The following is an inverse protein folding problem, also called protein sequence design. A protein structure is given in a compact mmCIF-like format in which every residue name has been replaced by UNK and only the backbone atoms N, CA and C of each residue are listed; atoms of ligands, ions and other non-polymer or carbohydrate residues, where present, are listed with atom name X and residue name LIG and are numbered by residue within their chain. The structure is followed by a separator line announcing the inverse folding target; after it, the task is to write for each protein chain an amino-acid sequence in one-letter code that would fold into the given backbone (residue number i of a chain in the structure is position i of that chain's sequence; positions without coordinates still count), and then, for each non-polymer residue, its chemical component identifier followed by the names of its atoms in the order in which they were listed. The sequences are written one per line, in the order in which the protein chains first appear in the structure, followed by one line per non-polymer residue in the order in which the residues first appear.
data_IF_947522421394
#
_entry.id   IF_947522421394
#
_cell.length_a   1.000
_cell.length_b   1.000
_cell.length_c   1.000
_cell.angle_alpha   90.00
_cell.angle_beta   90.00
_cell.angle_gamma   90.00
#
_symmetry.space_group_name_H-M   'P 1'
#
loop_
_entity.id
_entity.type
_entity.pdbx_description
1 polymer ?
#
# COMPACT_ATOMS: atom_id res chain seq x y z
N UNK A 1 -15.17 -15.04 10.33
CA UNK A 1 -15.29 -15.65 8.90
C UNK A 1 -13.39 -16.21 8.95
N UNK A 2 -13.09 -17.51 8.48
CA UNK A 2 -12.05 -18.18 8.10
C UNK A 2 -11.20 -17.75 7.45
N UNK A 3 -10.88 -16.54 7.20
CA UNK A 3 -10.40 -15.83 6.00
C UNK A 3 -9.05 -15.44 6.17
N UNK A 4 -8.20 -15.36 5.28
CA UNK A 4 -6.39 -14.75 5.56
C UNK A 4 -6.28 -13.10 4.88
N UNK A 5 -6.02 -12.98 5.56
CA UNK A 5 -6.14 -10.75 5.30
C UNK A 5 -4.63 -10.17 5.34
N UNK A 6 -4.49 -9.99 4.22
CA UNK A 6 -3.04 -9.29 4.05
C UNK A 6 -2.93 -7.80 4.64
N UNK A 7 -2.63 -7.38 5.76
CA UNK A 7 -3.08 -5.69 5.90
C UNK A 7 -1.36 -5.01 5.17
N UNK A 8 -1.98 -4.02 4.92
CA UNK A 8 -0.70 -3.69 4.43
C UNK A 8 -0.29 -2.02 4.75
N UNK A 9 0.92 -1.78 5.52
CA UNK A 9 0.87 -0.80 6.22
C UNK A 9 2.36 0.33 4.94
N UNK A 10 1.76 1.51 4.92
CA UNK A 10 2.16 2.62 4.14
C UNK A 10 3.68 2.36 5.05
N UNK A 11 3.96 2.68 6.11
CA UNK A 11 5.15 2.41 6.94
C UNK A 11 4.96 2.05 8.38
N UNK A 12 5.72 0.94 8.82
CA UNK A 12 5.63 0.68 10.10
C UNK A 12 6.47 1.32 11.29
N UNK A 13 7.29 2.42 10.75
CA UNK A 13 7.46 2.77 11.83
C UNK A 13 7.02 4.02 12.04
N UNK A 14 5.86 4.38 11.97
CA UNK A 14 5.21 5.61 12.23
C UNK A 14 3.39 5.54 11.99
N UNK A 15 2.78 6.68 12.04
CA UNK A 15 1.31 6.80 12.19
C UNK A 15 0.83 6.30 11.56
N UNK A 16 1.23 5.40 10.64
CA UNK A 16 0.52 4.75 9.71
C UNK A 16 0.39 3.02 10.09
N UNK A 17 1.29 2.85 10.98
CA UNK A 17 1.60 1.51 11.49
C UNK A 17 0.51 1.56 12.85
N UNK A 18 -0.32 2.76 13.71
CA UNK A 18 -0.82 2.75 14.80
C UNK A 18 -2.39 2.24 13.57
N UNK A 19 -2.64 2.54 12.31
CA UNK A 19 -4.09 2.09 11.61
C UNK A 19 -3.99 0.86 11.36
N UNK A 20 -2.88 0.47 10.93
CA UNK A 20 -2.92 -0.91 10.38
C UNK A 20 -2.94 -2.11 11.68
N UNK A 21 -2.80 -1.48 12.84
CA UNK A 21 -3.08 -2.69 14.25
C UNK A 21 -4.23 -2.57 14.04
N UNK A 22 -5.35 -1.33 14.47
CA UNK A 22 -6.91 -1.10 14.63
C UNK A 22 -7.65 -2.00 13.88
N UNK A 23 -7.04 -1.71 12.75
CA UNK A 23 -7.63 -2.52 11.41
C UNK A 23 -7.45 -4.06 11.80
N UNK A 24 -6.45 -4.52 12.08
CA UNK A 24 -6.02 -5.56 12.45
C UNK A 24 -7.05 -6.55 13.57
N UNK A 25 -6.96 -5.62 14.39
CA UNK A 25 -7.70 -5.82 16.11
C UNK A 25 -9.03 -6.55 15.27
N UNK A 26 -9.72 -4.91 14.42
CA UNK A 26 -11.27 -5.30 14.10
C UNK A 26 -10.93 -6.66 13.48
N UNK A 27 -10.23 -7.13 12.74
CA UNK A 27 -10.26 -7.88 11.51
C UNK A 27 -10.24 -9.39 12.19
N UNK A 28 -9.20 -9.67 13.73
CA UNK A 28 -9.25 -10.43 14.13
C UNK A 28 -10.93 -10.94 15.06
N UNK A 29 -11.44 -9.81 15.40
CA UNK A 29 -12.86 -9.93 15.89
C UNK A 29 -13.59 -10.32 15.68
N UNK A 30 -13.51 -10.46 13.60
CA UNK A 30 -14.94 -10.93 12.85
C UNK A 30 -14.16 -12.22 12.37
N UNK A 31 -12.92 -12.89 13.45
CA UNK A 31 -12.07 -14.25 13.25
C UNK A 31 -11.56 -14.45 11.80
N UNK A 32 -11.18 -13.58 11.42
CA UNK A 32 -10.13 -13.83 10.30
C UNK A 32 -8.65 -13.74 10.69
N UNK A 33 -7.89 -14.53 9.80
CA UNK A 33 -6.47 -14.57 10.20
C UNK A 33 -5.87 -13.51 9.37
N UNK A 34 -5.00 -12.70 10.53
CA UNK A 34 -4.66 -11.12 9.69
C UNK A 34 -2.91 -11.21 10.15
N UNK A 35 -2.59 -10.82 8.96
CA UNK A 35 -0.80 -10.49 9.10
C UNK A 35 -0.65 -9.42 8.71
N UNK A 36 -0.25 -8.45 9.27
CA UNK A 36 0.28 -7.05 8.94
C UNK A 36 1.83 -6.80 8.51
N UNK A 37 2.07 -6.34 7.27
CA UNK A 37 3.29 -6.24 6.28
C UNK A 37 3.37 -4.98 5.57
N UNK A 38 4.52 -4.51 6.03
CA UNK A 38 5.11 -3.09 5.39
C UNK A 38 6.28 -2.62 5.55
N UNK A 39 6.90 -1.51 4.88
CA UNK A 39 8.19 -1.56 5.63
C UNK A 39 8.85 -0.70 6.70
N UNK A 40 9.75 -0.47 6.68
CA UNK A 40 10.30 0.37 8.15
C UNK A 40 11.12 1.24 7.78
N UNK A 41 11.12 2.93 7.58
CA UNK A 41 11.72 3.74 7.00
C UNK A 41 12.41 4.22 8.60
N UNK A 42 11.78 4.41 9.18
CA UNK A 42 12.60 4.77 10.75
C UNK A 42 13.70 3.47 11.36
N UNK A 43 13.81 3.48 12.43
CA UNK A 43 14.78 3.20 13.43
C UNK A 43 14.20 1.42 13.84
N UNK A 44 12.77 1.58 13.84
CA UNK A 44 12.37 0.37 14.52
C UNK A 44 10.82 0.13 14.24
N UNK A 45 10.13 -0.71 14.80
CA UNK A 45 8.60 -0.97 14.44
C UNK A 45 7.63 0.09 15.23
N UNK A 46 7.40 0.64 15.21
CA UNK A 46 6.37 2.14 15.62
C UNK A 46 5.02 2.35 15.21
N UNK A 47 3.85 2.30 16.30
CA UNK A 47 4.10 1.75 17.66
C UNK A 47 4.07 0.07 17.54
N UNK A 48 4.34 -0.64 18.92
CA UNK A 48 4.40 -1.84 19.03
C UNK A 48 3.43 -2.42 19.08
N UNK A 49 3.88 -3.55 18.33
CA UNK A 49 2.22 -4.37 17.88
C UNK A 49 1.08 -4.79 18.88
N UNK A 50 0.23 -4.39 19.27
CA UNK A 50 -0.71 -4.82 20.00
C UNK A 50 -1.35 -6.42 20.05
N UNK A 51 -1.05 -7.01 21.51
CA UNK A 51 -1.44 -8.77 20.85
C UNK A 51 -0.44 -9.35 20.43
N UNK A 52 -1.26 -10.22 20.05
CA UNK A 52 -0.81 -11.47 19.15
C UNK A 52 -0.75 -11.26 17.40
N UNK A 53 -0.95 -10.25 16.55
CA UNK A 53 -0.83 -9.48 15.45
C UNK A 53 0.86 -9.80 15.16
N UNK A 54 0.75 -10.89 13.79
CA UNK A 54 1.33 -11.23 13.15
C UNK A 54 2.04 -10.30 12.36
N UNK A 55 3.49 -9.49 12.50
CA UNK A 55 4.12 -8.41 11.38
C UNK A 55 5.12 -8.93 10.86
N UNK A 56 5.37 -8.77 9.60
CA UNK A 56 6.09 -9.30 8.34
C UNK A 56 6.63 -7.81 7.60
N UNK A 57 8.01 -7.59 8.32
CA UNK A 57 8.50 -5.89 8.10
C UNK A 57 9.57 -6.83 6.59
N UNK A 58 9.88 -5.13 6.20
CA UNK A 58 10.80 -5.05 5.24
C UNK A 58 11.85 -3.91 5.21
N UNK A 59 13.10 -3.62 5.47
CA UNK A 59 14.01 -2.41 5.37
C UNK A 59 13.66 -1.53 4.11
N UNK A 60 12.84 -0.47 4.69
CA UNK A 60 12.47 0.86 4.04
C UNK A 60 13.53 1.11 3.31
N UNK A 61 13.50 1.71 1.84
CA UNK A 61 14.97 2.24 1.40
C UNK A 61 14.39 3.76 0.08
N UNK A 62 15.00 4.17 -0.35
CA UNK A 62 14.94 4.85 -1.55
C UNK A 62 14.76 4.18 -2.67
N UNK A 63 13.95 4.64 -3.87
CA UNK A 63 14.41 4.15 -5.14
C UNK A 63 15.72 3.82 -5.66
N UNK A 64 16.31 3.50 -6.38
CA UNK A 64 16.01 2.15 -6.71
C UNK A 64 15.89 1.15 -5.83
N UNK A 65 16.85 1.09 -4.80
CA UNK A 65 17.33 -0.24 -3.78
C UNK A 65 15.80 -0.23 -3.15
N UNK A 66 14.62 0.12 -3.10
CA UNK A 66 13.79 -0.59 -2.60
C UNK A 66 12.75 -1.65 -3.52
N UNK A 67 13.37 -1.65 -4.73
CA UNK A 67 12.54 -2.60 -5.53
C UNK A 67 13.10 -4.09 -5.24
N UNK A 68 14.01 -4.26 -4.63
CA UNK A 68 14.58 -5.87 -3.75
C UNK A 68 13.47 -5.87 -2.94
N UNK A 69 13.20 -4.93 -1.96
CA UNK A 69 12.59 -4.92 -0.57
C UNK A 69 10.45 -4.88 -1.26
N UNK A 70 10.28 -4.47 -2.50
CA UNK A 70 8.93 -4.87 -3.08
C UNK A 70 8.76 -6.27 -3.37
N UNK A 71 9.78 -6.88 -3.94
CA UNK A 71 9.93 -7.99 -4.69
C UNK A 71 9.44 -9.10 -3.63
N UNK A 72 10.40 -9.12 -2.26
CA UNK A 72 10.47 -9.77 -0.98
C UNK A 72 8.91 -9.77 -0.12
N UNK A 73 8.52 -8.33 -0.58
CA UNK A 73 6.99 -8.07 0.19
C UNK A 73 5.99 -8.93 -0.60
N UNK A 74 5.99 -9.10 -1.62
CA UNK A 74 5.01 -9.06 -2.93
C UNK A 74 5.31 -11.22 -2.79
N UNK A 75 5.81 -11.68 -2.55
CA UNK A 75 6.52 -13.51 -1.88
C UNK A 75 6.28 -13.66 -1.12
N UNK A 76 6.11 -13.03 0.25
CA UNK A 76 5.70 -12.82 1.79
C UNK A 76 4.19 -12.27 1.70
N UNK A 77 3.69 -12.38 0.48
CA UNK A 77 1.83 -11.45 1.14
C UNK A 77 1.40 -13.17 0.10
N UNK A 78 0.35 -13.77 1.61
CA UNK A 78 -0.27 -14.74 1.50
C UNK A 78 -1.44 -14.30 1.90
N UNK A 79 -2.10 -13.43 2.02
CA UNK A 79 -3.57 -13.35 2.13
C UNK A 79 -4.55 -12.94 1.32
N UNK A 80 -5.42 -13.94 1.08
CA UNK A 80 -6.83 -14.24 0.54
C UNK A 80 -7.46 -13.13 -0.28
N UNK A 81 -7.33 -11.91 0.43
CA UNK A 81 -7.72 -10.15 0.71
C UNK A 81 -6.33 -9.77 1.12
N UNK A 82 -6.34 -8.49 0.19
CA UNK A 82 -5.03 -7.71 0.45
C UNK A 82 -6.04 -6.24 1.01
N UNK A 83 -5.69 -5.43 1.77
CA UNK A 83 -5.94 -4.28 2.73
C UNK A 83 -4.70 -3.46 2.85
N UNK A 84 -5.00 -2.54 1.60
CA UNK A 84 -4.15 -0.99 1.81
C UNK A 84 -4.42 -0.03 2.71
N UNK A 85 -3.65 0.44 3.54
CA UNK A 85 -4.02 2.10 3.96
C UNK A 85 -3.70 2.49 3.91
N UNK A 86 -4.09 4.01 3.20
CA UNK A 86 -3.37 5.22 2.34
C UNK A 86 -3.06 4.80 1.20
N UNK A 87 -2.90 5.14 0.18
CA UNK A 87 -3.00 5.74 -1.17
C UNK A 87 -1.49 5.77 -1.47
N UNK A 88 -0.77 5.17 -0.82
CA UNK A 88 0.74 4.90 -0.75
C UNK A 88 1.27 3.86 -1.52
N UNK A 89 2.09 4.02 -2.64
CA UNK A 89 2.62 2.38 -3.34
C UNK A 89 3.63 1.49 -2.67
N UNK A 90 3.82 1.99 -0.80
CA UNK A 90 4.88 1.27 -0.20
C UNK A 90 3.27 0.28 0.48
N UNK A 91 2.08 0.70 0.52
CA UNK A 91 0.54 -0.28 0.40
C UNK A 91 -0.25 -0.31 -0.16
N UNK A 92 -1.02 0.37 -0.94
CA UNK A 92 -2.03 0.44 -2.26
C UNK A 92 -1.21 0.04 -3.06
N UNK A 93 0.25 0.19 -3.63
CA UNK A 93 0.56 0.24 -4.60
C UNK A 93 1.31 -1.28 -4.69
N UNK A 94 1.70 -1.68 -3.78
CA UNK A 94 1.95 -3.30 -3.38
C UNK A 94 0.66 -4.00 -3.54
N UNK A 95 0.01 -3.43 -2.93
CA UNK A 95 -1.34 -4.53 -3.35
C UNK A 95 -1.40 -4.34 -4.71
N UNK A 96 -1.34 -2.75 -5.05
CA UNK A 96 -2.10 -3.05 -7.25
C UNK A 96 -0.94 -3.77 -7.33
N UNK A 97 0.26 -4.51 -7.37
CA UNK A 97 1.01 -5.10 -7.79
C UNK A 97 1.18 -6.53 -7.76
N UNK A 98 0.53 -6.86 -6.37
CA UNK A 98 0.12 -8.09 -6.05
C UNK A 98 -1.37 -8.54 -7.08
N UNK A 99 -2.29 -8.04 -6.67
CA UNK A 99 -3.21 -7.99 -7.33
C UNK A 99 -3.22 -8.00 -9.04
N UNK A 100 -2.05 -7.31 -9.45
CA UNK A 100 -1.69 -7.61 -11.35
C UNK A 100 -0.98 -8.79 -11.36
N UNK A 101 -0.05 -9.18 -10.59
CA UNK A 101 0.80 -10.52 -10.85
C UNK A 101 -0.04 -11.99 -10.11
N UNK A 102 -0.92 -11.67 -9.15
CA UNK A 102 -2.23 -12.69 -8.86
C UNK A 102 -2.74 -12.07 -8.43
N UNK A 103 -3.75 -12.15 -8.87
CA UNK A 103 -5.65 -11.75 -9.09
C UNK A 103 -6.22 -12.05 -7.35
N UNK A 104 -5.92 -10.94 -6.54
CA UNK A 104 -6.53 -11.38 -4.79
C UNK A 104 -7.34 -9.80 -4.92
N UNK A 105 -8.62 -9.84 -4.31
CA UNK A 105 -9.59 -8.40 -3.99
C UNK A 105 -8.64 -7.63 -3.15
N UNK A 106 -8.59 -6.36 -3.70
CA UNK A 106 -7.75 -5.42 -2.99
C UNK A 106 -8.88 -4.41 -2.11
N UNK A 107 -8.48 -4.11 -1.13
CA UNK A 107 -9.61 -2.75 -0.60
C UNK A 107 -8.43 -1.80 -0.16
N UNK A 108 -8.83 -0.80 -0.25
CA UNK A 108 -8.15 0.55 -0.19
C UNK A 108 -9.19 1.69 0.99
N UNK A 109 -8.05 1.64 2.20
CA UNK A 109 -8.85 2.69 3.64
C UNK A 109 -7.80 3.86 3.12
N UNK A 110 -8.68 4.83 3.18
CA UNK A 110 -8.59 5.96 3.25
C UNK A 110 -8.29 6.86 4.55
N UNK A 111 -8.14 6.96 5.43
CA UNK A 111 -7.60 7.36 6.34
C UNK A 111 -7.74 8.42 7.32
N UNK A 112 -6.70 9.19 6.44
CA UNK A 112 -6.22 11.12 6.12
C UNK A 112 -7.02 11.94 4.97
N UNK A 113 -6.56 12.80 5.24
CA UNK A 113 -6.76 14.06 3.56
C UNK A 113 -4.78 13.89 3.40
N UNK A 114 -4.40 12.61 2.65
CA UNK A 114 -3.32 13.05 2.54
C UNK A 114 -2.56 14.08 1.13
N UNK A 115 -3.53 14.17 0.82
CA UNK A 115 -3.63 15.36 -0.03
C UNK A 115 -2.70 16.63 0.44
N UNK A 116 -2.97 16.72 1.52
CA UNK A 116 -2.49 18.09 2.75
C UNK A 116 -1.07 17.91 2.42
N UNK A 117 -0.19 17.24 2.08
CA UNK A 117 1.39 17.23 2.37
C UNK A 117 1.34 17.23 0.74
N UNK A 118 1.02 18.02 -0.22
CA UNK A 118 0.86 17.83 -1.78
C UNK A 118 0.24 19.08 -1.96
N UNK A 119 -0.09 20.32 -0.58
CA UNK A 119 -0.56 21.78 -1.16
C UNK A 119 -1.86 21.77 -0.86
N UNK A 120 -2.59 20.41 -0.18
CA UNK A 120 -3.84 20.33 0.20
C UNK A 120 -4.57 21.16 -1.03
N UNK A 121 -5.70 21.93 -0.86
CA UNK A 121 -6.67 22.82 -1.04
C UNK A 121 -6.23 23.18 -2.96
N UNK A 122 -4.91 23.81 -2.70
CA UNK A 122 -4.12 24.19 -3.51
C UNK A 122 -3.75 23.10 -4.91
N UNK A 123 -3.81 21.63 -4.47
CA UNK A 123 -3.46 21.00 -5.40
C UNK A 123 -4.39 20.82 -6.35
N UNK A 124 -3.37 20.69 -7.96
CA UNK A 124 -4.15 21.04 -8.81
C UNK A 124 -3.33 20.00 -10.10
N UNK A 125 -4.26 19.00 -10.54
CA UNK A 125 -3.78 18.56 -11.48
C UNK A 125 -3.13 19.48 -12.34
N UNK A 126 -1.85 19.25 -12.87
CA UNK A 126 -1.12 19.93 -14.01
C UNK A 126 -0.45 19.03 -15.33
N UNK A 127 -0.46 18.35 -15.83
CA UNK A 127 0.16 17.15 -16.44
C UNK A 127 0.86 18.02 -17.60
N UNK A 128 2.16 17.53 -17.84
CA UNK A 128 2.38 17.73 -18.98
C UNK A 128 1.71 17.26 -20.24
N UNK A 129 1.66 17.81 -21.67
CA UNK A 129 1.34 16.78 -22.59
C UNK A 129 1.19 15.45 -22.84
N UNK A 130 2.38 15.33 -22.42
CA UNK A 130 2.88 13.62 -22.59
C UNK A 130 2.18 12.54 -21.65
N UNK A 131 1.91 13.38 -20.78
CA UNK A 131 1.12 12.62 -19.29
C UNK A 131 -0.16 12.92 -19.31
N UNK A 132 -0.58 13.72 -19.79
CA UNK A 132 -2.45 13.77 -20.29
C UNK A 132 -2.91 12.58 -21.41
N UNK A 133 -1.95 12.40 -22.57
CA UNK A 133 -2.19 11.78 -23.28
C UNK A 133 -2.37 10.66 -22.97
N UNK A 134 -1.07 10.15 -21.99
CA UNK A 134 -1.58 8.53 -21.66
C UNK A 134 -2.48 8.67 -20.06
N UNK A 135 -2.63 9.78 -19.73
CA UNK A 135 -3.79 9.19 -18.50
C UNK A 135 -5.16 8.96 -19.28
N UNK A 136 -5.16 9.97 -20.26
CA UNK A 136 -6.61 9.50 -21.13
C UNK A 136 -6.29 7.78 -22.50
N UNK A 137 -5.77 8.05 -22.89
CA UNK A 137 -5.29 7.11 -23.48
C UNK A 137 -5.20 5.60 -22.62
N UNK A 138 -5.16 5.37 -21.18
CA UNK A 138 -5.11 4.42 -20.06
C UNK A 138 -6.43 4.05 -19.80
N UNK A 139 -7.12 5.36 -19.75
CA UNK A 139 -8.97 5.49 -20.02
C UNK A 139 -10.01 4.67 -21.09
N UNK A 140 -8.75 4.93 -22.00
CA UNK A 140 -9.91 3.99 -23.38
C UNK A 140 -9.26 2.25 -22.94
N UNK A 141 -8.07 2.55 -22.61
CA UNK A 141 -7.56 0.93 -22.81
C UNK A 141 -7.60 -0.01 -21.76
N UNK A 142 -8.28 0.59 -20.87
CA UNK A 142 -9.36 0.15 -19.14
C UNK A 142 -10.35 -0.60 -20.28
N UNK A 143 -10.77 -0.40 -21.53
CA UNK A 143 -11.41 -1.32 -22.41
C UNK A 143 -10.79 -2.96 -22.71
N UNK A 144 -10.09 -2.90 -22.42
CA UNK A 144 -9.46 -4.36 -23.00
C UNK A 144 -8.00 -4.78 -22.55
N UNK A 145 -7.29 -4.03 -22.04
CA UNK A 145 -5.79 -3.85 -21.34
C UNK A 145 -5.33 -3.39 -19.90
N UNK A 146 -4.72 -4.26 -18.82
CA UNK A 146 -4.70 -3.61 -17.56
C UNK A 146 -3.10 -3.92 -17.60
N UNK A 147 -2.60 -1.94 -17.93
CA UNK A 147 -1.52 -1.58 -17.46
C UNK A 147 -1.67 -1.03 -16.43
N UNK A 148 -1.22 -0.75 -15.17
CA UNK A 148 -1.35 -0.02 -14.35
C UNK A 148 0.44 0.16 -13.74
N UNK A 149 0.70 0.91 -15.14
CA UNK A 149 2.09 1.62 -14.50
C UNK A 149 1.73 2.18 -13.24
N UNK A 150 2.80 1.56 -12.18
CA UNK A 150 3.06 2.79 -11.46
C UNK A 150 4.02 3.78 -11.52
N UNK A 151 3.82 4.82 -11.81
CA UNK A 151 5.09 6.33 -12.11
C UNK A 151 5.03 6.68 -10.73
N UNK A 152 6.23 6.07 -9.97
CA UNK A 152 6.61 6.96 -8.86
C UNK A 152 7.44 8.26 -9.60
N UNK A 153 5.88 9.33 -9.27
CA UNK A 153 6.30 10.54 -9.45
C UNK A 153 6.77 11.24 -8.16
N UNK A 154 7.79 11.13 -7.86
CA UNK A 154 8.91 12.28 -6.92
C UNK A 154 8.44 12.70 -5.61
N UNK A 155 8.30 11.20 -5.01
CA UNK A 155 8.56 10.77 -3.92
C UNK A 155 9.94 10.91 -3.03
N UNK A 156 10.49 12.44 -2.36
CA UNK A 156 11.29 12.46 -1.77
C UNK A 156 10.71 12.02 -0.29
N UNK A 157 11.50 10.61 0.18
CA UNK A 157 10.97 10.32 1.61
C UNK A 157 12.09 11.01 2.51
#
# INVERSE_FOLDING_TARGET
MNKKISVLAPDLSGGGGTRVYLIAQVLQQLNCQVTVYGPIFGWEIYPTPPGNIAVVSVKGNNYPQFFGQIKTLLDRLSGEIIYGVKPRPTSFGIGLLKRFFSPRPLILDIDDWEMSWFDGDRWSYRPYPRQLARDILKKMLRLGIRITLFICAGWKI
#
